data_IF_075344444563
#
_entry.id   IF_075344444563
#
_cell.length_a   1.000
_cell.length_b   1.000
_cell.length_c   1.000
_cell.angle_alpha   90.00
_cell.angle_beta   90.00
_cell.angle_gamma   90.00
#
_symmetry.space_group_name_H-M   'P 1'
#
loop_
_entity.id
_entity.type
_entity.pdbx_description
1 polymer ?
#
# COMPACT_ATOMS: atom_id res chain seq x y z
N UNK A 1 37.50 -16.47 -3.25
CA UNK A 1 36.26 -17.15 -3.70
C UNK A 1 36.29 -16.34 -5.46
N UNK A 2 36.17 -17.39 -5.75
CA UNK A 2 35.20 -17.04 -7.78
C UNK A 2 34.07 -16.27 -7.24
N UNK A 3 33.57 -15.66 -8.17
CA UNK A 3 32.23 -14.74 -8.37
C UNK A 3 31.08 -15.96 -8.68
N UNK A 4 30.26 -15.51 -7.86
CA UNK A 4 29.01 -16.23 -7.95
C UNK A 4 28.32 -15.53 -9.05
N UNK A 5 28.05 -16.50 -10.12
CA UNK A 5 27.27 -16.21 -11.58
C UNK A 5 25.69 -16.83 -11.41
N UNK A 6 24.60 -15.32 -11.98
CA UNK A 6 23.52 -16.22 -11.62
C UNK A 6 22.96 -15.99 -12.83
N UNK A 7 22.51 -16.94 -13.55
CA UNK A 7 20.99 -16.46 -14.43
C UNK A 7 19.53 -16.25 -14.44
N UNK A 8 19.25 -15.10 -13.73
CA UNK A 8 17.96 -15.01 -13.40
C UNK A 8 16.92 -15.13 -14.55
N UNK A 9 15.34 -16.19 -14.07
CA UNK A 9 15.06 -16.57 -15.15
C UNK A 9 13.37 -15.60 -15.37
N UNK A 10 13.12 -15.61 -13.65
CA UNK A 10 11.64 -15.06 -13.59
C UNK A 10 11.10 -13.83 -11.79
N UNK A 11 10.18 -13.23 -11.88
CA UNK A 11 10.22 -12.33 -10.62
C UNK A 11 10.08 -13.39 -9.49
N UNK A 12 10.37 -12.83 -8.56
CA UNK A 12 9.90 -13.05 -6.83
C UNK A 12 9.04 -11.87 -6.54
N UNK A 13 7.64 -12.54 -5.77
CA UNK A 13 7.18 -11.18 -4.80
C UNK A 13 8.37 -10.65 -3.83
N UNK A 14 8.82 -9.79 -3.29
CA UNK A 14 9.20 -9.10 -2.43
C UNK A 14 10.91 -8.34 -3.92
N UNK A 15 10.56 -8.31 -4.82
CA UNK A 15 11.48 -7.13 -5.79
C UNK A 15 12.54 -8.23 -6.52
N UNK A 16 13.06 -9.30 -6.21
CA UNK A 16 14.15 -10.20 -6.37
C UNK A 16 13.41 -11.19 -7.78
N UNK A 17 14.91 -11.40 -8.32
CA UNK A 17 14.60 -12.14 -9.74
C UNK A 17 14.99 -13.73 -9.47
N UNK A 18 14.33 -14.57 -9.59
CA UNK A 18 14.74 -15.51 -9.86
C UNK A 18 15.77 -16.63 -10.06
N UNK A 19 17.04 -16.88 -9.63
CA UNK A 19 17.97 -18.38 -10.60
C UNK A 19 17.84 -19.57 -10.00
N UNK A 20 18.13 -20.33 -10.80
CA UNK A 20 18.47 -21.39 -10.52
C UNK A 20 20.18 -21.82 -10.83
N UNK A 21 20.84 -22.16 -10.16
CA UNK A 21 22.21 -22.57 -10.20
C UNK A 21 22.43 -23.90 -9.60
N UNK A 22 22.82 -25.24 -9.74
CA UNK A 22 23.18 -26.85 -8.85
C UNK A 22 22.13 -27.16 -8.34
N UNK A 23 21.18 -26.88 -8.99
CA UNK A 23 19.73 -27.65 -7.94
C UNK A 23 19.26 -26.51 -6.97
N UNK A 24 20.08 -25.36 -6.72
CA UNK A 24 19.54 -24.35 -5.41
C UNK A 24 19.10 -23.49 -5.69
N UNK A 25 17.79 -22.93 -5.88
CA UNK A 25 17.15 -21.78 -5.42
C UNK A 25 17.54 -20.14 -5.15
N UNK A 26 18.39 -19.05 -5.93
CA UNK A 26 18.61 -18.18 -4.93
C UNK A 26 17.22 -16.32 -5.81
N UNK A 27 17.01 -16.09 -4.69
CA UNK A 27 16.41 -14.71 -5.02
C UNK A 27 17.75 -13.87 -5.00
N UNK A 28 17.91 -13.12 -6.44
CA UNK A 28 18.46 -12.29 -6.58
C UNK A 28 18.38 -10.85 -6.51
N UNK A 29 18.60 -10.19 -6.03
CA UNK A 29 18.13 -8.73 -5.52
C UNK A 29 18.59 -8.00 -6.57
N UNK A 30 18.00 -6.66 -7.16
CA UNK A 30 18.80 -5.96 -7.94
C UNK A 30 18.78 -6.60 -9.50
N UNK A 31 19.02 -7.47 -10.01
CA UNK A 31 18.64 -8.09 -11.37
C UNK A 31 17.44 -8.32 -11.81
N UNK A 32 17.27 -8.35 -12.95
CA UNK A 32 15.99 -8.54 -13.77
C UNK A 32 16.23 -9.91 -14.03
N UNK A 33 14.67 -10.94 -15.15
CA UNK A 33 14.82 -11.62 -15.37
C UNK A 33 15.83 -11.68 -16.81
N UNK A 34 15.97 -12.74 -17.22
CA UNK A 34 16.87 -12.59 -18.73
C UNK A 34 17.98 -12.14 -18.40
N UNK A 35 19.04 -11.55 -17.25
CA UNK A 35 20.15 -10.92 -17.52
C UNK A 35 21.11 -12.60 -16.72
N UNK A 36 22.62 -11.67 -17.09
CA UNK A 36 23.67 -12.47 -16.48
C UNK A 36 24.34 -11.57 -15.30
N UNK A 37 24.38 -12.23 -13.84
CA UNK A 37 24.99 -10.79 -13.15
C UNK A 37 25.89 -11.94 -12.49
N UNK A 38 27.21 -10.82 -11.90
CA UNK A 38 27.86 -11.41 -10.53
C UNK A 38 27.12 -10.67 -9.66
N UNK A 39 27.08 -11.77 -8.31
CA UNK A 39 26.35 -12.15 -7.29
C UNK A 39 26.94 -12.13 -6.37
N UNK A 40 26.49 -11.37 -5.22
CA UNK A 40 27.03 -11.87 -3.44
C UNK A 40 26.06 -12.18 -2.87
N UNK A 41 26.56 -13.84 -2.27
CA UNK A 41 25.33 -13.84 -0.80
C UNK A 41 25.22 -12.81 -0.24
N UNK A 42 24.05 -13.02 0.31
CA UNK A 42 23.61 -12.41 1.40
C UNK A 42 22.49 -12.70 2.37
N UNK A 43 22.52 -14.34 2.74
CA UNK A 43 22.12 -15.31 3.82
C UNK A 43 20.73 -15.78 2.95
N UNK A 44 19.82 -16.51 3.61
CA UNK A 44 18.87 -16.30 3.37
C UNK A 44 17.92 -15.91 4.04
N UNK A 45 16.35 -15.88 3.48
CA UNK A 45 14.88 -15.88 3.51
C UNK A 45 13.67 -17.02 3.54
N UNK A 46 13.37 -17.02 4.18
CA UNK A 46 12.49 -18.76 4.22
C UNK A 46 12.87 -20.10 4.08
N UNK A 47 14.52 -20.15 4.14
CA UNK A 47 15.14 -21.15 3.45
C UNK A 47 15.63 -21.01 2.32
N UNK A 48 15.16 -19.99 1.96
CA UNK A 48 15.92 -19.76 -0.13
C UNK A 48 17.22 -18.78 0.29
N UNK A 49 17.97 -19.42 -0.84
CA UNK A 49 19.13 -18.45 -0.36
C UNK A 49 18.99 -17.33 -0.95
N UNK A 50 19.34 -16.10 -0.78
CA UNK A 50 19.84 -14.56 -1.04
C UNK A 50 21.25 -14.56 -1.57
N UNK A 51 21.25 -13.52 -2.97
CA UNK A 51 22.12 -12.74 -3.18
C UNK A 51 21.54 -11.43 -3.56
N UNK A 52 22.52 -10.63 -3.82
CA UNK A 52 22.58 -9.27 -4.55
C UNK A 52 23.36 -9.23 -5.64
N UNK A 53 22.69 -8.76 -6.94
CA UNK A 53 23.64 -8.41 -8.32
C UNK A 53 24.72 -7.21 -7.64
N UNK A 54 25.81 -7.29 -7.91
CA UNK A 54 26.93 -6.48 -7.45
C UNK A 54 27.35 -5.79 -9.13
N UNK A 55 27.32 -6.74 -9.93
CA UNK A 55 27.54 -6.60 -11.87
C UNK A 55 26.43 -7.49 -12.64
N UNK A 56 26.26 -6.02 -13.45
CA UNK A 56 25.45 -6.78 -14.45
C UNK A 56 26.32 -6.95 -15.81
N UNK A 57 26.23 -8.16 -16.54
CA UNK A 57 27.44 -9.02 -16.86
C UNK A 57 26.91 -8.78 -18.70
N UNK A 58 25.24 -9.26 -18.80
CA UNK A 58 24.32 -8.96 -20.36
C UNK A 58 23.52 -8.56 -19.50
N UNK A 59 22.94 -6.95 -19.93
CA UNK A 59 21.76 -6.43 -19.24
C UNK A 59 20.61 -6.86 -19.87
N UNK A 60 19.46 -7.10 -19.24
CA UNK A 60 18.30 -6.81 -19.91
C UNK A 60 17.89 -5.75 -20.58
N UNK A 61 17.58 -6.25 -21.95
CA UNK A 61 16.83 -4.49 -22.60
C UNK A 61 16.07 -3.73 -21.89
N UNK A 62 15.52 -4.24 -20.84
CA UNK A 62 14.58 -3.82 -19.91
C UNK A 62 15.09 -2.73 -19.09
N UNK A 63 16.45 -3.03 -19.04
CA UNK A 63 17.08 -2.36 -17.36
C UNK A 63 17.08 -0.54 -17.86
N UNK A 64 17.45 -0.15 -16.93
CA UNK A 64 17.50 1.50 -16.92
C UNK A 64 18.59 1.88 -15.46
N UNK A 65 19.00 2.85 -15.50
CA UNK A 65 19.63 3.22 -14.83
C UNK A 65 18.40 4.06 -13.55
N UNK A 66 18.40 3.52 -12.22
CA UNK A 66 17.73 4.08 -11.37
C UNK A 66 18.18 5.27 -10.90
N UNK A 67 17.32 6.62 -10.69
CA UNK A 67 17.51 7.94 -10.94
C UNK A 67 18.02 8.34 -9.79
N UNK A 68 17.44 7.48 -8.49
CA UNK A 68 17.32 7.84 -7.04
C UNK A 68 19.05 7.33 -6.48
N UNK A 69 19.82 8.55 -6.15
CA UNK A 69 21.17 8.19 -5.57
C UNK A 69 21.32 7.50 -4.34
N UNK A 70 20.00 6.87 -3.69
CA UNK A 70 19.96 6.03 -2.50
C UNK A 70 19.58 4.86 -2.91
N UNK A 71 18.85 4.65 -4.33
CA UNK A 71 18.66 3.37 -4.61
C UNK A 71 19.65 1.90 -4.45
N UNK A 72 19.17 0.76 -3.65
CA UNK A 72 20.04 0.21 -3.21
C UNK A 72 20.50 0.22 -1.51
N UNK A 73 20.63 1.24 -1.11
CA UNK A 73 21.39 1.61 0.41
C UNK A 73 19.65 1.79 1.10
N UNK A 74 18.74 2.61 0.44
CA UNK A 74 17.60 2.91 0.95
C UNK A 74 15.99 1.57 0.88
N UNK A 75 15.84 1.12 2.27
CA UNK A 75 14.92 -0.18 2.04
C UNK A 75 13.45 0.11 1.33
N UNK A 76 13.22 1.57 0.85
CA UNK A 76 12.04 1.70 0.43
C UNK A 76 11.53 1.06 -1.18
N UNK A 77 12.39 1.13 -2.01
CA UNK A 77 12.53 1.00 -3.54
C UNK A 77 13.10 -0.38 -3.85
N UNK A 78 12.99 -1.01 -4.95
CA UNK A 78 13.56 -2.31 -5.55
C UNK A 78 13.69 -2.32 -7.36
N UNK A 79 12.49 -1.90 -7.86
CA UNK A 79 12.51 -1.96 -8.97
C UNK A 79 13.03 -0.61 -9.93
N UNK A 80 13.99 0.22 -9.63
CA UNK A 80 13.83 1.59 -10.34
C UNK A 80 15.10 1.05 -11.30
N UNK A 81 15.65 0.31 -11.32
CA UNK A 81 16.66 -0.24 -12.34
C UNK A 81 15.39 -1.13 -13.02
N UNK A 82 14.28 -1.10 -13.29
CA UNK A 82 13.54 -1.52 -14.54
C UNK A 82 12.52 -0.54 -15.34
N UNK A 83 12.64 -0.17 -16.69
CA UNK A 83 11.61 0.03 -17.22
C UNK A 83 10.43 0.00 -17.09
N UNK A 84 9.33 1.23 -16.96
CA UNK A 84 8.49 0.95 -16.02
C UNK A 84 7.37 0.11 -16.70
N UNK A 85 6.90 -0.05 -17.41
CA UNK A 85 6.24 -0.77 -18.99
C UNK A 85 6.53 -2.05 -18.22
N UNK A 86 7.91 -2.34 -18.54
CA UNK A 86 8.30 -3.92 -17.44
C UNK A 86 8.16 -4.17 -15.94
N UNK A 87 8.22 -2.97 -15.32
CA UNK A 87 7.79 -3.20 -13.65
C UNK A 87 6.36 -4.04 -13.67
N UNK A 88 5.62 -3.18 -14.69
CA UNK A 88 3.77 -3.83 -14.78
C UNK A 88 4.48 -5.24 -15.50
N UNK A 89 5.01 -5.55 -16.63
CA UNK A 89 4.95 -7.35 -16.37
C UNK A 89 5.07 -8.04 -15.57
N UNK A 90 6.12 -7.78 -15.12
CA UNK A 90 7.37 -8.47 -13.24
C UNK A 90 5.90 -8.44 -12.30
N UNK A 91 5.09 -7.11 -11.95
CA UNK A 91 4.14 -7.81 -11.59
C UNK A 91 3.24 -8.40 -11.76
N UNK A 92 2.02 -7.88 -13.20
CA UNK A 92 1.81 -9.13 -13.72
C UNK A 92 1.82 -11.04 -13.10
N UNK A 93 3.40 -10.76 -13.47
CA UNK A 93 4.02 -12.41 -13.50
C UNK A 93 3.77 -12.63 -12.40
N UNK A 94 4.31 -12.05 -11.28
CA UNK A 94 4.44 -12.23 -9.62
C UNK A 94 2.47 -12.55 -9.46
N UNK A 95 1.79 -12.07 -10.10
CA UNK A 95 0.10 -12.48 -9.25
C UNK A 95 0.18 -13.61 -10.17
N UNK A 96 0.39 -13.73 -11.37
CA UNK A 96 0.04 -15.60 -12.21
C UNK A 96 0.63 -16.65 -11.44
N UNK A 97 1.73 -16.66 -11.19
CA UNK A 97 2.43 -17.28 -10.55
C UNK A 97 1.72 -17.66 -8.85
N UNK A 98 1.74 -17.00 -8.41
CA UNK A 98 1.21 -17.01 -7.03
C UNK A 98 -0.54 -17.72 -7.36
N UNK A 99 -0.89 -17.25 -7.91
CA UNK A 99 -2.36 -17.97 -8.87
C UNK A 99 -2.28 -19.24 -8.82
N UNK A 100 -1.49 -19.45 -10.00
CA UNK A 100 -0.89 -20.71 -10.91
C UNK A 100 -0.62 -22.19 -9.78
N UNK A 101 0.56 -21.49 -8.38
CA UNK A 101 1.14 -22.22 -7.44
C UNK A 101 -0.20 -23.02 -6.37
N UNK A 102 -1.46 -21.69 -6.54
CA UNK A 102 -2.44 -22.21 -5.55
C UNK A 102 -3.59 -22.83 -6.44
N UNK A 103 -2.94 -23.34 -8.10
CA UNK A 103 -4.70 -24.57 -8.74
C UNK A 103 -5.36 -23.45 -9.53
N UNK A 104 -5.43 -21.98 -9.25
CA UNK A 104 -5.93 -21.14 -9.80
C UNK A 104 -5.10 -20.43 -11.36
N UNK A 105 -6.33 -20.03 -12.34
CA UNK A 105 -5.83 -18.98 -13.64
C UNK A 105 -5.65 -18.11 -13.43
N UNK A 106 -5.16 -17.08 -13.47
CA UNK A 106 -5.78 -15.38 -13.59
C UNK A 106 -6.30 -15.50 -15.05
N UNK A 107 -7.68 -14.58 -14.93
CA UNK A 107 -7.89 -14.37 -16.16
C UNK A 107 -7.33 -13.82 -17.16
N UNK A 108 -7.39 -14.74 -18.45
CA UNK A 108 -6.66 -13.28 -19.32
C UNK A 108 -6.58 -11.81 -19.82
N UNK A 109 -7.93 -11.83 -19.53
CA UNK A 109 -8.48 -10.22 -19.71
C UNK A 109 -7.93 -9.62 -18.30
N UNK A 110 -7.42 -9.79 -17.55
CA UNK A 110 -6.38 -9.11 -16.50
C UNK A 110 -6.01 -7.69 -17.25
N UNK A 111 -6.85 -6.61 -16.15
CA UNK A 111 -6.01 -5.13 -16.72
C UNK A 111 -4.51 -5.03 -15.59
N UNK A 112 -3.82 -4.33 -15.97
CA UNK A 112 -3.02 -4.14 -15.09
C UNK A 112 -2.72 -2.47 -15.26
N UNK A 113 -3.40 -1.92 -14.68
CA UNK A 113 -3.53 -0.39 -14.40
C UNK A 113 -2.29 0.30 -13.83
N UNK A 114 -1.74 0.72 -14.30
CA UNK A 114 -0.26 1.61 -14.19
C UNK A 114 -0.19 2.89 -13.79
N UNK A 115 0.81 3.83 -13.94
CA UNK A 115 0.24 5.09 -14.01
C UNK A 115 1.10 5.96 -14.92
N UNK A 116 0.69 6.77 -15.80
CA UNK A 116 1.06 7.59 -16.84
C UNK A 116 2.93 7.93 -16.05
N UNK A 117 2.46 8.85 -14.57
CA UNK A 117 3.69 9.49 -14.40
C UNK A 117 4.13 8.85 -13.41
N UNK A 118 4.97 7.74 -12.94
CA UNK A 118 5.24 6.63 -12.20
C UNK A 118 6.45 7.41 -10.81
N UNK A 119 6.37 8.53 -10.53
CA UNK A 119 6.85 9.37 -9.57
C UNK A 119 5.97 10.51 -8.54
N UNK A 120 6.41 10.95 -7.70
CA UNK A 120 5.55 12.17 -7.07
C UNK A 120 4.43 11.59 -6.62
N UNK A 121 4.29 10.34 -6.10
CA UNK A 121 2.90 9.70 -6.25
C UNK A 121 2.69 9.70 -4.69
N UNK A 122 3.17 9.53 -4.09
CA UNK A 122 3.31 9.21 -2.37
C UNK A 122 3.25 10.65 -1.36
N UNK A 123 1.72 10.84 -1.34
CA UNK A 123 1.64 11.68 -0.51
C UNK A 123 1.49 11.61 0.90
N UNK A 124 2.18 10.30 1.34
CA UNK A 124 2.24 10.04 2.82
C UNK A 124 3.51 9.38 3.34
N UNK A 125 4.07 9.94 4.35
CA UNK A 125 5.77 9.26 4.85
C UNK A 125 5.72 9.31 5.91
N UNK A 126 6.66 8.36 6.68
CA UNK A 126 7.06 8.35 8.15
C UNK A 126 8.78 8.06 7.92
N UNK A 127 9.07 9.36 8.44
CA UNK A 127 10.86 9.37 8.27
C UNK A 127 11.30 9.23 10.18
N UNK A 128 12.38 8.54 10.05
CA UNK A 128 12.54 8.25 10.98
C UNK A 128 13.72 9.21 11.42
N UNK A 129 13.87 10.13 12.52
CA UNK A 129 15.11 11.03 12.56
C UNK A 129 15.91 10.58 13.64
N UNK A 130 16.76 11.32 13.14
CA UNK A 130 18.63 10.69 13.54
C UNK A 130 19.38 12.12 13.91
N UNK A 131 20.31 12.10 14.81
CA UNK A 131 20.87 13.05 15.28
C UNK A 131 22.44 13.00 14.72
N UNK A 132 22.63 14.12 13.66
CA UNK A 132 23.87 13.77 13.32
C UNK A 132 24.85 14.95 13.86
N UNK A 133 26.27 15.56 13.54
CA UNK A 133 27.11 16.43 14.30
C UNK A 133 26.32 17.62 14.23
N UNK A 134 25.68 18.14 13.06
CA UNK A 134 25.08 18.98 12.27
C UNK A 134 23.72 19.21 13.33
N UNK A 135 23.16 18.64 13.56
CA UNK A 135 21.68 18.42 14.39
C UNK A 135 20.61 17.35 13.72
N UNK A 136 19.49 17.67 14.04
CA UNK A 136 18.21 16.54 13.27
C UNK A 136 18.39 16.74 11.79
N UNK A 137 18.06 15.25 11.71
CA UNK A 137 17.90 15.11 10.21
C UNK A 137 16.77 13.81 9.82
N UNK A 138 16.31 13.79 9.03
CA UNK A 138 15.41 12.73 8.85
C UNK A 138 15.30 11.77 7.79
N UNK A 139 14.89 10.66 7.56
CA UNK A 139 15.22 9.60 6.90
C UNK A 139 14.47 8.18 6.95
N UNK A 140 14.83 7.39 6.07
CA UNK A 140 14.33 5.50 6.02
C UNK A 140 15.18 4.81 6.64
N UNK A 141 14.97 3.69 7.30
CA UNK A 141 15.80 2.60 7.67
C UNK A 141 16.30 2.45 6.10
N UNK A 142 18.15 2.07 6.62
CA UNK A 142 18.77 1.29 5.36
C UNK A 142 18.18 0.36 4.92
N UNK A 143 18.27 -0.51 3.87
CA UNK A 143 18.09 -1.31 3.83
C UNK A 143 18.17 -3.07 4.62
N UNK A 144 17.78 -3.32 5.21
CA UNK A 144 17.89 -4.82 5.56
C UNK A 144 18.63 -4.18 7.08
N UNK A 145 18.46 -3.04 7.82
CA UNK A 145 19.16 -2.19 9.00
C UNK A 145 18.42 -1.39 9.49
N UNK A 146 18.46 -1.25 11.02
CA UNK A 146 17.59 -0.47 11.96
C UNK A 146 18.74 1.22 11.83
N UNK A 147 19.67 0.89 11.21
CA UNK A 147 20.27 1.99 10.82
C UNK A 147 19.26 3.41 9.70
N UNK A 148 19.00 4.69 10.26
CA UNK A 148 18.55 5.58 9.82
C UNK A 148 19.80 6.35 8.57
N UNK A 149 19.25 6.06 7.52
CA UNK A 149 19.87 6.79 6.25
C UNK A 149 19.25 8.18 6.05
N UNK A 150 19.71 9.39 6.39
CA UNK A 150 19.28 10.63 6.20
C UNK A 150 19.05 10.82 4.71
N UNK A 151 18.48 11.53 4.43
CA UNK A 151 17.88 12.13 2.88
C UNK A 151 17.17 13.19 3.06
N UNK A 152 17.61 13.77 1.41
CA UNK A 152 18.00 15.14 1.18
C UNK A 152 16.29 15.06 0.64
N UNK A 153 16.01 14.40 -0.35
CA UNK A 153 14.58 13.85 -1.00
C UNK A 153 14.35 12.97 -1.28
N UNK A 154 13.04 12.31 -2.18
CA UNK A 154 12.88 10.95 -2.01
C UNK A 154 11.70 11.22 -3.45
N UNK A 155 12.70 10.79 -4.56
CA UNK A 155 11.62 11.07 -5.69
C UNK A 155 10.01 10.19 -6.18
N UNK A 156 9.68 9.37 -4.85
CA UNK A 156 8.59 8.21 -5.05
C UNK A 156 7.62 9.55 -4.14
N UNK A 157 7.76 10.54 -3.13
CA UNK A 157 7.29 11.40 -2.85
C UNK A 157 6.79 12.87 -3.06
N UNK A 158 5.64 12.69 -2.76
CA UNK A 158 5.30 14.77 -3.30
C UNK A 158 6.46 15.21 -2.76
N UNK A 159 6.72 16.48 -3.60
CA UNK A 159 7.17 17.58 -3.54
C UNK A 159 7.64 18.85 -2.62
N UNK A 160 6.10 18.49 -1.44
CA UNK A 160 5.86 19.09 -0.74
C UNK A 160 6.44 18.41 0.36
N UNK A 161 6.59 17.39 0.55
CA UNK A 161 7.66 16.43 1.32
C UNK A 161 8.70 16.36 1.47
N UNK A 162 9.31 16.56 0.41
CA UNK A 162 10.68 16.80 0.03
C UNK A 162 11.47 18.84 0.55
N UNK A 163 10.37 19.31 0.36
CA UNK A 163 10.73 20.76 0.73
C UNK A 163 10.61 20.62 2.38
N UNK A 164 9.62 19.59 3.30
CA UNK A 164 9.03 19.79 4.31
C UNK A 164 10.41 19.41 5.32
N UNK A 165 11.01 18.17 4.68
CA UNK A 165 11.78 17.42 5.37
C UNK A 165 12.92 18.18 6.19
N UNK A 166 13.73 19.29 5.28
CA UNK A 166 14.72 20.39 6.10
C UNK A 166 14.39 21.26 6.90
N UNK A 167 13.02 21.48 6.71
CA UNK A 167 12.15 22.51 7.34
C UNK A 167 11.72 22.32 8.57
N UNK A 168 11.66 21.21 8.59
CA UNK A 168 11.26 20.88 10.28
C UNK A 168 12.32 20.33 11.10
N UNK A 169 13.69 19.99 10.18
CA UNK A 169 14.86 19.46 10.71
C UNK A 169 15.45 20.88 11.17
N UNK A 170 15.14 22.22 10.99
CA UNK A 170 15.89 22.94 10.63
C UNK A 170 14.94 24.00 12.18
N UNK A 171 13.80 23.82 12.02
CA UNK A 171 13.16 24.34 13.36
C UNK A 171 13.34 23.67 14.66
N UNK A 172 13.83 22.05 14.55
CA UNK A 172 13.90 21.29 15.51
C UNK A 172 15.28 21.35 16.01
N UNK A 173 16.04 21.63 14.90
CA UNK A 173 17.24 22.13 15.98
C UNK A 173 17.38 23.84 16.35
N UNK A 174 16.44 24.91 15.62
CA UNK A 174 17.02 25.87 16.20
C UNK A 174 16.29 26.39 17.78
N UNK A 175 15.21 25.43 17.94
CA UNK A 175 14.35 24.81 19.31
C UNK A 175 15.24 24.06 20.51
N UNK A 176 16.21 23.05 19.70
CA UNK A 176 17.04 21.90 20.58
C UNK A 176 16.12 20.72 21.33
N UNK A 177 15.20 20.57 20.52
CA UNK A 177 14.21 19.47 20.58
C UNK A 177 15.12 18.19 21.00
N UNK A 178 15.04 17.38 22.12
CA UNK A 178 15.59 16.16 22.45
C UNK A 178 14.52 14.79 21.80
N UNK A 179 14.86 13.88 21.58
CA UNK A 179 14.59 12.67 21.75
C UNK A 179 13.34 12.24 20.86
N UNK A 180 13.36 13.10 19.44
CA UNK A 180 12.70 13.26 18.58
C UNK A 180 13.03 11.92 17.70
N UNK A 181 11.85 10.72 17.20
CA UNK A 181 12.27 9.58 16.83
C UNK A 181 11.76 9.52 15.23
N UNK A 182 10.72 10.02 15.34
CA UNK A 182 10.51 10.22 13.09
C UNK A 182 9.56 11.57 13.33
N UNK A 183 8.94 12.22 12.17
CA UNK A 183 8.30 12.93 11.70
C UNK A 183 7.47 12.43 10.47
N UNK A 184 6.00 12.28 11.28
CA UNK A 184 4.73 11.41 9.74
C UNK A 184 4.27 13.19 8.85
N UNK A 185 4.46 12.86 7.41
CA UNK A 185 3.49 13.57 6.75
C UNK A 185 2.93 13.12 5.57
N UNK A 186 1.61 14.14 5.62
CA UNK A 186 0.87 14.18 4.98
C UNK A 186 0.05 14.89 3.86
N UNK A 187 0.52 14.93 2.57
CA UNK A 187 0.09 16.25 1.78
C UNK A 187 -1.32 16.17 1.62
N UNK A 188 -2.07 17.02 1.51
CA UNK A 188 -3.32 17.15 0.75
C UNK A 188 -3.07 17.51 -0.79
N UNK A 189 -3.99 16.20 -1.44
CA UNK A 189 -3.37 16.22 -3.07
C UNK A 189 -3.82 17.29 -3.36
N UNK A 190 -5.26 18.34 -3.29
CA UNK A 190 -5.86 19.12 -4.25
C UNK A 190 -5.88 20.29 -3.34
N UNK A 191 -4.98 20.59 -2.28
CA UNK A 191 -4.48 22.28 -1.68
C UNK A 191 -3.48 21.74 -1.15
N UNK A 192 -2.81 22.99 -0.11
CA UNK A 192 -2.20 23.40 0.19
C UNK A 192 -1.53 22.76 1.45
N UNK A 193 -2.47 22.17 1.95
CA UNK A 193 -2.62 21.55 3.49
C UNK A 193 -1.37 20.04 3.74
N UNK A 194 -0.66 20.74 4.34
CA UNK A 194 0.90 19.68 5.15
C UNK A 194 -0.08 18.72 6.67
N UNK A 195 -0.91 17.76 6.72
CA UNK A 195 -0.70 17.45 7.68
C UNK A 195 0.56 16.88 8.46
N UNK A 196 0.65 17.07 9.78
CA UNK A 196 2.27 16.54 10.22
C UNK A 196 1.84 16.11 11.77
N UNK A 197 3.02 15.51 12.16
CA UNK A 197 2.84 14.99 13.57
C UNK A 197 4.38 14.13 13.90
N UNK A 198 4.77 15.14 14.89
CA UNK A 198 6.12 14.35 15.29
C UNK A 198 5.99 13.29 16.51
N UNK A 199 6.59 12.69 16.82
CA UNK A 199 6.80 11.34 17.46
C UNK A 199 8.09 11.47 18.27
N UNK A 200 7.72 11.12 19.99
CA UNK A 200 9.03 11.38 20.92
C UNK A 200 9.55 9.73 21.29
N UNK A 201 11.03 9.68 21.52
CA UNK A 201 10.93 8.34 22.22
C UNK A 201 10.33 8.52 23.70
N UNK A 202 9.67 7.36 24.26
CA UNK A 202 9.21 7.48 24.97
C UNK A 202 7.65 8.19 25.08
N UNK A 203 7.58 8.76 26.66
CA UNK A 203 6.63 9.98 26.24
C UNK A 203 6.74 10.89 25.73
N UNK A 204 5.63 11.56 25.49
CA UNK A 204 5.94 13.09 24.79
C UNK A 204 6.26 14.12 25.79
N UNK A 205 7.35 14.90 25.26
CA UNK A 205 8.16 15.71 26.25
C UNK A 205 7.08 17.05 26.66
N UNK A 206 6.94 18.05 27.38
CA UNK A 206 6.67 19.10 27.32
C UNK A 206 7.52 20.05 26.03
N UNK A 207 7.07 20.54 24.91
CA UNK A 207 8.28 21.35 23.93
C UNK A 207 7.29 22.17 23.42
N UNK A 208 7.97 23.72 22.75
CA UNK A 208 7.09 24.91 22.17
C UNK A 208 6.50 24.29 21.01
N UNK A 209 5.56 23.47 20.96
CA UNK A 209 4.83 23.03 19.34
C UNK A 209 4.30 24.00 18.68
N UNK A 210 3.54 24.91 19.51
CA UNK A 210 2.96 26.40 18.56
C UNK A 210 4.10 27.55 17.72
N UNK A 211 5.41 27.93 18.86
CA UNK A 211 6.72 28.05 18.32
C UNK A 211 7.07 27.62 16.88
N UNK A 212 7.27 26.10 16.78
CA UNK A 212 7.37 24.88 16.41
C UNK A 212 7.00 25.03 15.13
N UNK A 213 5.79 24.90 15.09
CA UNK A 213 5.16 25.24 14.00
C UNK A 213 4.36 26.52 13.24
N UNK A 214 4.62 27.59 14.05
CA UNK A 214 4.93 29.21 13.45
C UNK A 214 6.44 28.79 12.82
N UNK A 215 7.31 28.70 13.27
CA UNK A 215 8.83 28.57 12.32
C UNK A 215 8.61 28.03 11.09
N UNK A 216 7.95 26.26 11.20
CA UNK A 216 8.08 25.64 10.51
C UNK A 216 6.85 26.26 9.14
N UNK A 217 5.83 27.23 9.63
CA UNK A 217 5.19 27.95 8.43
C UNK A 217 5.95 28.94 7.60
N UNK A 218 6.66 29.61 8.23
CA UNK A 218 7.53 30.30 8.08
C UNK A 218 8.56 29.96 7.08
N UNK A 219 9.50 28.72 7.19
CA UNK A 219 10.13 27.93 5.85
C UNK A 219 8.80 27.70 5.11
N UNK A 220 7.88 26.79 5.30
CA UNK A 220 7.27 26.62 4.26
C UNK A 220 5.94 27.69 3.73
N UNK A 221 5.96 29.06 3.65
CA UNK A 221 5.21 29.71 3.65
C UNK A 221 4.08 29.71 2.13
N UNK A 222 3.73 28.93 1.34
CA UNK A 222 2.74 28.10 0.73
C UNK A 222 2.29 26.92 1.19
N UNK A 223 2.64 26.22 2.17
CA UNK A 223 1.59 25.07 2.54
C UNK A 223 0.64 25.97 3.79
N UNK A 224 -0.13 25.04 3.77
CA UNK A 224 -1.27 24.82 5.39
C UNK A 224 -0.96 24.00 5.91
N UNK A 225 0.10 24.20 7.48
CA UNK A 225 -0.04 23.15 8.08
C UNK A 225 -1.30 22.69 8.99
N UNK A 226 -1.11 21.33 8.89
CA UNK A 226 -2.40 20.71 9.68
C UNK A 226 -1.58 19.52 10.73
N UNK A 227 -2.45 19.63 11.91
CA UNK A 227 -1.94 18.94 13.06
C UNK A 227 -3.08 17.65 13.70
N UNK A 228 -4.29 18.09 13.56
CA UNK A 228 -4.98 17.04 13.86
C UNK A 228 -5.63 16.37 12.54
N UNK A 229 -6.06 17.04 11.40
CA UNK A 229 -6.87 16.37 10.60
C UNK A 229 -6.73 17.25 9.24
N UNK A 230 -7.32 16.63 8.12
CA UNK A 230 -6.95 16.99 6.97
C UNK A 230 -8.32 16.43 6.08
N UNK A 231 -9.05 16.74 5.03
CA UNK A 231 -10.12 16.79 4.15
C UNK A 231 -9.40 16.10 2.87
N UNK A 232 -9.95 14.80 2.41
CA UNK A 232 -9.78 14.19 0.93
C UNK A 232 -10.98 14.44 0.38
N UNK A 233 -10.49 14.90 -0.98
CA UNK A 233 -11.93 15.57 -1.98
C UNK A 233 -11.84 14.51 -3.19
N UNK A 234 -12.67 13.58 -3.55
CA UNK A 234 -12.84 13.24 -4.71
C UNK A 234 -13.93 12.74 -5.24
N UNK A 235 -14.63 12.54 -6.46
CA UNK A 235 -16.30 12.33 -7.23
C UNK A 235 -16.78 13.00 -6.49
N UNK A 236 -16.39 14.36 -5.80
CA UNK A 236 -17.61 15.21 -5.34
C UNK A 236 -17.95 14.77 -3.92
N UNK A 237 -17.35 14.05 -3.01
CA UNK A 237 -17.75 13.56 -1.62
C UNK A 237 -16.70 13.96 -1.08
N UNK A 238 -16.55 14.15 0.39
CA UNK A 238 -15.78 14.96 1.11
C UNK A 238 -15.01 13.74 2.13
N UNK A 239 -13.83 13.28 2.51
CA UNK A 239 -13.51 12.15 3.47
C UNK A 239 -12.74 13.18 4.33
N UNK A 240 -12.84 13.20 5.84
CA UNK A 240 -12.37 13.40 6.62
C UNK A 240 -11.35 12.48 7.43
N UNK A 241 -9.83 12.47 7.50
CA UNK A 241 -9.11 11.67 7.71
C UNK A 241 -8.11 12.18 8.74
N UNK A 242 -6.92 11.89 9.76
CA UNK A 242 -6.20 12.14 10.69
C UNK A 242 -4.82 11.42 10.78
N UNK A 243 -3.72 12.01 11.48
CA UNK A 243 -2.51 11.56 11.60
C UNK A 243 -2.54 10.37 12.01
N UNK A 244 -3.58 9.43 12.70
CA UNK A 244 -3.57 7.89 13.49
C UNK A 244 -4.21 7.09 12.96
N UNK A 245 -5.01 7.58 11.55
CA UNK A 245 -5.84 6.43 10.26
C UNK A 245 -4.97 6.29 9.44
N UNK A 246 -5.57 5.30 8.71
CA UNK A 246 -4.98 4.48 7.40
C UNK A 246 -5.96 5.39 6.36
N UNK A 247 -4.68 5.57 5.00
CA UNK A 247 -5.18 6.26 4.15
C UNK A 247 -3.90 5.28 3.21
N UNK A 248 -4.61 5.44 1.59
CA UNK A 248 -3.59 5.08 0.79
C UNK A 248 -2.73 6.18 0.31
N UNK A 249 -2.06 5.69 0.87
CA UNK A 249 -0.15 6.85 0.01
C UNK A 249 -0.72 7.59 -1.06
N UNK A 250 -0.79 6.45 -2.10
CA UNK A 250 -0.72 6.80 -3.93
C UNK A 250 -2.53 7.31 -3.76
N UNK A 251 -2.64 8.58 -3.71
CA UNK A 251 -4.04 9.55 -4.17
C UNK A 251 -4.63 9.00 -5.90
N UNK A 252 -3.61 9.22 -6.65
CA UNK A 252 -3.69 9.06 -7.88
C UNK A 252 -4.32 6.91 -8.25
N UNK A 253 -3.50 6.39 -7.81
CA UNK A 253 -3.62 4.98 -7.80
C UNK A 253 -4.87 4.52 -7.15
N UNK A 254 -5.30 5.03 -5.61
CA UNK A 254 -6.40 4.76 -5.09
C UNK A 254 -7.75 4.62 -5.78
N UNK A 255 -7.93 6.27 -6.46
CA UNK A 255 -9.14 6.35 -7.54
C UNK A 255 -8.72 5.42 -8.33
N UNK A 256 -8.32 4.69 -9.04
CA UNK A 256 -8.16 3.97 -9.50
C UNK A 256 -8.64 2.47 -9.10
N UNK A 257 -7.97 2.40 -8.62
CA UNK A 257 -8.07 0.90 -7.47
C UNK A 257 -9.57 0.51 -7.04
N UNK A 258 -10.11 1.78 -5.96
CA UNK A 258 -11.57 2.35 -6.05
C UNK A 258 -12.72 1.92 -7.17
N UNK A 259 -12.12 2.58 -8.02
CA UNK A 259 -12.96 2.61 -9.54
C UNK A 259 -13.12 0.90 -9.84
N UNK A 260 -12.17 0.67 -9.80
CA UNK A 260 -12.29 -0.96 -10.89
C UNK A 260 -12.83 -1.86 -9.74
N UNK A 261 -13.09 -1.56 -8.24
CA UNK A 261 -13.60 -2.49 -7.21
C UNK A 261 -15.01 -1.92 -6.96
N UNK A 262 -15.39 -0.69 -7.87
CA UNK A 262 -16.90 -0.25 -7.94
C UNK A 262 -17.00 -0.78 -8.82
N UNK A 263 -16.72 -1.31 -10.15
CA UNK A 263 -16.91 -1.17 -11.66
C UNK A 263 -16.85 -2.98 -11.42
N UNK A 264 -16.49 -3.24 -10.83
CA UNK A 264 -15.93 -5.24 -10.19
C UNK A 264 -17.55 -5.12 -9.59
N UNK A 265 -17.80 -4.73 -9.04
CA UNK A 265 -19.13 -4.55 -8.11
C UNK A 265 -20.66 -4.24 -8.30
N UNK A 266 -20.53 -3.51 -8.62
CA UNK A 266 -21.70 -3.03 -9.74
C UNK A 266 -22.88 -2.96 -8.76
N UNK A 267 -22.76 -2.52 -7.94
CA UNK A 267 -23.87 -2.08 -6.94
C UNK A 267 -25.01 -1.31 -7.85
N UNK A 268 -26.21 -1.63 -7.33
CA UNK A 268 -27.69 -1.22 -7.80
C UNK A 268 -28.00 -0.45 -6.79
N UNK A 269 -29.18 0.40 -6.98
CA UNK A 269 -29.99 1.10 -6.16
C UNK A 269 -30.65 -0.10 -5.94
N UNK A 270 -31.11 0.05 -4.13
CA UNK A 270 -31.94 -0.77 -3.39
C UNK A 270 -31.15 -2.36 -3.08
N UNK A 271 -29.56 -2.19 -3.67
CA UNK A 271 -29.03 -3.64 -2.43
C UNK A 271 -28.51 -3.18 -1.26
N UNK A 272 -28.19 -4.07 -0.54
CA UNK A 272 -27.43 -4.24 0.44
C UNK A 272 -26.54 -5.03 0.19
N UNK A 273 -25.22 -3.84 0.82
CA UNK A 273 -24.03 -4.53 0.11
C UNK A 273 -23.34 -4.46 1.70
N UNK A 274 -22.86 -5.35 1.57
CA UNK A 274 -21.47 -5.36 3.23
C UNK A 274 -20.42 -4.71 2.48
N UNK A 275 -19.49 -3.92 3.23
CA UNK A 275 -18.24 -3.54 3.27
C UNK A 275 -17.53 -3.81 4.16
N UNK A 276 -16.52 -5.23 3.94
CA UNK A 276 -15.72 -5.66 4.98
C UNK A 276 -14.00 -5.24 5.42
N UNK A 277 -13.78 -4.46 6.44
CA UNK A 277 -12.26 -4.00 6.46
C UNK A 277 -12.56 -2.69 6.25
N UNK A 278 -13.65 -2.10 6.36
CA UNK A 278 -14.20 -0.77 5.97
C UNK A 278 -13.21 0.42 6.15
N UNK A 279 -12.55 0.17 6.93
CA UNK A 279 -11.39 1.46 7.59
C UNK A 279 -12.47 2.77 7.67
N UNK A 280 -12.24 4.01 6.81
CA UNK A 280 -12.97 5.33 7.15
C UNK A 280 -13.99 5.29 6.48
N UNK A 281 -14.68 4.42 5.79
CA UNK A 281 -15.60 4.28 4.58
C UNK A 281 -15.47 4.65 3.30
N UNK A 282 -14.48 5.14 2.71
CA UNK A 282 -14.64 5.54 1.55
C UNK A 282 -14.99 5.01 0.49
N UNK A 283 -14.58 3.87 0.08
CA UNK A 283 -15.42 2.62 -0.42
C UNK A 283 -16.90 2.89 -0.20
N UNK A 284 -17.46 2.20 1.31
CA UNK A 284 -18.75 2.64 1.41
C UNK A 284 -19.49 3.27 1.26
N UNK A 285 -18.77 4.88 1.24
CA UNK A 285 -20.14 6.07 0.59
C UNK A 285 -20.02 6.21 -0.50
N UNK A 286 -19.22 5.65 -1.58
CA UNK A 286 -19.11 6.09 -2.48
C UNK A 286 -20.08 4.43 -3.37
N UNK A 287 -20.44 3.42 -2.93
CA UNK A 287 -21.51 2.10 -2.71
C UNK A 287 -22.49 3.37 -2.39
N UNK A 288 -22.85 3.61 -1.18
CA UNK A 288 -24.03 4.31 -0.86
C UNK A 288 -24.50 5.03 -1.75
N UNK A 289 -23.94 6.20 -2.22
CA UNK A 289 -24.14 6.92 -3.61
C UNK A 289 -24.72 6.50 -5.24
N UNK A 290 -24.14 5.32 -4.99
CA UNK A 290 -24.69 4.46 -6.22
C UNK A 290 -26.51 3.76 -6.02
N UNK A 291 -26.61 4.03 -4.43
CA UNK A 291 -28.68 4.23 -4.40
C UNK A 291 -28.28 2.59 -3.26
N UNK A 292 -27.15 2.09 -2.91
CA UNK A 292 -27.28 0.80 -2.15
C UNK A 292 -27.65 1.12 -0.78
N UNK A 293 -27.89 0.26 0.13
CA UNK A 293 -27.61 0.66 1.80
C UNK A 293 -26.26 -0.12 1.76
N UNK A 294 -25.37 0.71 2.91
CA UNK A 294 -24.11 -0.37 3.46
C UNK A 294 -23.81 -0.78 4.54
N UNK A 295 -23.36 -1.71 4.94
CA UNK A 295 -23.09 -2.47 5.55
C UNK A 295 -21.61 -2.23 6.31
N UNK A 296 -20.99 -1.87 7.18
CA UNK A 296 -19.16 -1.65 6.50
C UNK A 296 -19.04 -2.34 8.14
N UNK A 297 -17.89 -3.29 8.20
CA UNK A 297 -17.91 -4.18 9.38
C UNK A 297 -16.52 -3.42 9.25
N UNK A 298 -15.71 -2.90 10.74
CA UNK A 298 -14.59 -2.63 10.85
C UNK A 298 -13.99 -2.37 12.46
N UNK A 299 -12.95 -3.10 13.07
CA UNK A 299 -12.49 -3.29 14.19
C UNK A 299 -11.56 -2.46 15.13
N UNK A 300 -11.20 -1.33 14.03
CA UNK A 300 -10.54 -0.39 14.43
C UNK A 300 -11.25 1.02 14.99
N UNK A 301 -11.50 1.24 16.46
CA UNK A 301 -12.35 2.63 16.44
C UNK A 301 -12.56 3.38 16.61
N UNK A 302 -11.03 4.51 16.21
CA UNK A 302 -10.46 4.95 15.41
C UNK A 302 -11.26 5.46 14.07
N UNK A 303 -11.20 4.52 13.30
CA UNK A 303 -11.56 4.44 11.66
C UNK A 303 -13.33 4.11 12.19
N UNK A 304 -13.69 3.66 12.76
CA UNK A 304 -15.41 3.71 12.49
C UNK A 304 -15.50 5.11 13.36
N UNK A 305 -14.85 5.86 13.88
CA UNK A 305 -15.43 7.32 14.45
C UNK A 305 -15.68 7.96 13.29
N UNK A 306 -14.66 7.94 12.68
CA UNK A 306 -14.18 9.11 11.32
C UNK A 306 -14.93 8.28 10.25
N UNK A 307 -15.03 7.00 10.30
CA UNK A 307 -16.32 6.31 9.10
C UNK A 307 -17.31 7.02 9.62
N UNK A 308 -17.86 6.75 10.61
CA UNK A 308 -19.28 7.57 10.62
C UNK A 308 -19.50 8.96 10.71
N UNK A 309 -18.34 9.88 10.96
CA UNK A 309 -18.56 11.39 10.50
C UNK A 309 -18.17 11.32 8.89
N UNK A 310 -17.53 10.44 7.67
CA UNK A 310 -17.47 10.65 6.96
C UNK A 310 -18.99 10.00 5.97
N UNK A 311 -19.29 9.47 6.42
CA UNK A 311 -21.03 9.08 6.23
C UNK A 311 -21.55 10.07 6.50
N UNK A 312 -21.58 10.47 7.20
CA UNK A 312 -22.55 11.90 7.77
C UNK A 312 -22.50 13.06 6.75
N UNK A 313 -21.16 13.56 6.58
CA UNK A 313 -20.33 14.33 5.88
C UNK A 313 -20.79 14.64 4.17
N UNK A 314 -21.19 13.09 3.61
CA UNK A 314 -21.44 12.91 2.43
C UNK A 314 -22.97 12.41 2.28
N UNK A 315 -23.63 12.61 3.71
CA UNK A 315 -24.94 11.62 3.48
C UNK A 315 -25.24 10.44 2.70
N UNK A 316 -24.03 9.36 3.39
CA UNK A 316 -24.36 8.55 2.66
C UNK A 316 -24.86 7.41 3.52
N UNK A 317 -25.94 6.53 3.31
CA UNK A 317 -26.37 5.88 3.47
C UNK A 317 -25.60 4.33 4.18
N UNK A 318 -25.00 4.54 5.67
CA UNK A 318 -23.48 3.52 5.93
C UNK A 318 -24.16 3.89 7.20
N UNK A 319 -24.62 1.89 7.71
CA UNK A 319 -24.56 1.42 9.21
C UNK A 319 -22.95 1.10 9.50
N UNK A 320 -22.46 1.87 10.10
CA UNK A 320 -21.24 1.02 11.13
C UNK A 320 -21.09 -0.07 11.84
N UNK A 321 -21.14 -1.71 11.62
CA UNK A 321 -21.15 -2.82 13.26
C UNK A 321 -19.28 -2.35 13.35
N UNK A 322 -18.39 -2.08 14.34
CA UNK A 322 -17.66 -2.18 15.22
C UNK A 322 -17.15 -3.49 15.30
N UNK A 323 -16.52 -4.23 15.20
CA UNK A 323 -15.74 -5.70 15.31
C UNK A 323 -15.01 -6.03 14.40
N UNK A 324 -14.94 -7.58 14.52
CA UNK A 324 -14.20 -8.51 13.56
C UNK A 324 -14.84 -8.85 12.53
N UNK A 325 -14.70 -9.10 11.60
CA UNK A 325 -15.55 -9.63 10.56
C UNK A 325 -16.14 -10.62 10.29
N UNK A 326 -15.35 -12.20 11.06
CA UNK A 326 -15.66 -13.50 11.30
C UNK A 326 -16.85 -13.19 12.45
N UNK A 327 -16.73 -12.54 13.12
CA UNK A 327 -17.70 -12.37 14.61
C UNK A 327 -18.86 -11.57 14.03
N UNK A 328 -18.62 -10.46 13.54
CA UNK A 328 -19.70 -9.71 13.31
C UNK A 328 -20.88 -10.36 11.63
N UNK A 329 -20.16 -11.72 11.19
CA UNK A 329 -20.90 -12.18 10.07
C UNK A 329 -21.97 -13.10 10.41
N UNK A 330 -21.48 -13.80 11.41
CA UNK A 330 -22.56 -15.02 12.29
C UNK A 330 -23.57 -15.00 12.54
N UNK A 331 -23.93 -13.42 12.90
CA UNK A 331 -25.41 -13.07 12.98
C UNK A 331 -26.08 -12.70 11.65
N UNK A 332 -25.50 -12.65 10.48
CA UNK A 332 -26.25 -12.01 9.47
C UNK A 332 -27.11 -13.18 8.44
N UNK A 333 -28.52 -12.69 8.26
CA UNK A 333 -28.98 -13.46 7.93
C UNK A 333 -28.75 -13.86 6.30
N UNK A 334 -29.40 -15.29 6.15
CA UNK A 334 -29.41 -15.46 4.55
C UNK A 334 -29.86 -14.68 3.92
N UNK A 335 -29.79 -14.05 2.33
CA UNK A 335 -30.42 -13.29 1.68
C UNK A 335 -30.78 -12.19 2.09
N UNK A 336 -29.72 -11.47 3.12
CA UNK A 336 -29.87 -10.10 3.26
C UNK A 336 -29.01 -9.31 2.52
N UNK A 337 -28.07 -9.98 2.30
CA UNK A 337 -27.15 -9.05 1.41
C UNK A 337 -27.03 -9.26 0.01
N UNK A 338 -26.71 -8.54 -0.83
CA UNK A 338 -26.61 -9.12 -2.44
C UNK A 338 -25.13 -9.18 -2.45
N UNK A 339 -24.35 -8.37 -2.18
CA UNK A 339 -22.90 -8.18 -2.47
C UNK A 339 -22.06 -8.45 -1.17
N UNK A 340 -20.70 -8.52 -1.68
CA UNK A 340 -19.40 -7.80 -0.73
C UNK A 340 -18.62 -7.52 -1.00
N UNK A 341 -17.63 -6.70 -0.46
CA UNK A 341 -16.39 -6.10 -1.02
C UNK A 341 -15.42 -5.89 0.61
N UNK A 342 -14.03 -6.22 -0.25
CA UNK A 342 -13.50 -6.71 1.26
C UNK A 342 -12.06 -6.38 0.54
N UNK A 343 -11.34 -5.55 1.76
CA UNK A 343 -9.99 -4.99 1.31
C UNK A 343 -9.16 -5.62 2.89
N UNK A 344 -8.96 -6.61 3.36
CA UNK A 344 -8.27 -7.25 4.44
C UNK A 344 -6.70 -6.39 4.48
N UNK A 345 -6.14 -7.03 5.50
CA UNK A 345 -5.13 -6.75 5.95
C UNK A 345 -4.20 -8.04 5.04
N UNK A 346 -2.54 -7.65 5.17
CA UNK A 346 -2.19 -8.35 3.99
C UNK A 346 -1.23 -9.90 4.26
N UNK A 347 -2.46 -10.64 5.82
CA UNK A 347 -2.57 -11.74 5.96
C UNK A 347 -3.36 -12.43 5.41
N UNK A 348 -4.35 -11.76 4.56
CA UNK A 348 -6.13 -12.10 4.60
C UNK A 348 -6.75 -12.15 5.09
N UNK A 349 -7.69 -13.05 4.90
CA UNK A 349 -9.42 -12.95 5.22
C UNK A 349 -8.67 -14.40 6.86
N UNK A 350 -9.69 -14.10 7.68
CA UNK A 350 -9.35 -15.29 8.67
C UNK A 350 -9.97 -16.44 8.18
N UNK A 351 -9.80 -17.80 8.28
CA UNK A 351 -10.80 -18.76 7.88
C UNK A 351 -12.30 -18.90 8.37
N UNK A 352 -12.47 -18.27 9.53
CA UNK A 352 -13.82 -18.30 9.91
C UNK A 352 -14.56 -17.18 8.82
N UNK A 353 -13.80 -15.84 8.88
CA UNK A 353 -14.56 -15.25 7.87
C UNK A 353 -14.88 -15.64 6.61
N UNK A 354 -13.70 -15.66 5.90
CA UNK A 354 -14.17 -16.87 4.55
C UNK A 354 -15.25 -17.98 4.56
N UNK A 355 -15.46 -18.67 5.68
CA UNK A 355 -16.40 -19.75 6.18
C UNK A 355 -17.92 -18.87 5.87
N UNK A 356 -18.14 -17.50 6.29
CA UNK A 356 -19.10 -16.77 6.76
C UNK A 356 -19.55 -16.39 5.55
N UNK A 357 -18.59 -15.89 4.71
CA UNK A 357 -19.02 -15.24 3.39
C UNK A 357 -19.47 -16.40 2.38
N UNK A 358 -19.24 -17.67 2.35
CA UNK A 358 -19.47 -18.88 1.75
C UNK A 358 -21.01 -19.45 2.56
N UNK A 359 -21.05 -19.29 3.61
CA UNK A 359 -22.68 -19.60 3.98
C UNK A 359 -23.82 -18.38 3.71
N UNK A 360 -23.29 -17.40 4.15
CA UNK A 360 -23.85 -16.31 3.34
C UNK A 360 -24.88 -16.39 1.74
N UNK A 361 -23.60 -17.01 0.93
CA UNK A 361 -24.06 -16.88 -0.20
C UNK A 361 -24.25 -15.86 -1.11
N UNK A 362 -23.52 -15.32 -0.96
CA UNK A 362 -23.40 -13.82 -1.84
C UNK A 362 -23.50 -13.88 -3.39
N UNK A 363 -24.31 -13.11 -3.93
CA UNK A 363 -24.35 -12.89 -5.74
C UNK A 363 -22.82 -12.75 -6.31
N UNK A 364 -22.05 -11.32 -5.50
CA UNK A 364 -21.01 -10.64 -5.98
C UNK A 364 -20.22 -10.45 -4.76
N UNK A 365 -18.55 -10.36 -5.06
CA UNK A 365 -17.61 -10.72 -4.32
C UNK A 365 -16.91 -9.84 -4.90
N UNK A 366 -16.25 -8.35 -4.22
CA UNK A 366 -15.27 -8.02 -4.61
C UNK A 366 -14.02 -8.23 -3.60
N UNK A 367 -12.87 -9.27 -3.78
CA UNK A 367 -11.70 -8.83 -2.61
C UNK A 367 -10.67 -7.98 -3.74
N UNK A 368 -10.21 -7.53 -2.77
CA UNK A 368 -9.24 -6.06 -3.06
C UNK A 368 -7.72 -6.98 -2.28
N UNK A 369 -6.90 -6.99 -2.60
CA UNK A 369 -5.48 -7.65 -1.80
C UNK A 369 -4.15 -7.07 -2.15
N UNK A 370 -3.19 -6.71 -1.05
CA UNK A 370 -2.21 -6.28 -1.16
C UNK A 370 -1.00 -7.33 -1.00
N UNK A 371 -1.63 -8.78 -1.21
CA UNK A 371 -0.43 -9.94 -1.40
C UNK A 371 -1.20 -11.09 -1.71
N UNK A 372 -0.19 -11.36 -3.12
CA UNK A 372 -0.66 -11.87 -4.14
C UNK A 372 -0.70 -13.62 -3.69
N UNK A 373 -0.02 -13.83 -2.67
CA UNK A 373 0.19 -15.51 -1.92
C UNK A 373 -1.04 -15.18 -1.25
N UNK A 374 -1.23 -14.61 0.09
CA UNK A 374 -2.65 -14.78 0.71
C UNK A 374 -4.38 -14.52 0.01
N UNK A 375 -3.90 -13.88 -0.72
CA UNK A 375 -5.39 -13.82 -2.07
C UNK A 375 -5.35 -14.68 -2.88
N UNK A 376 -4.20 -15.50 -3.16
CA UNK A 376 -4.50 -17.00 -3.81
C UNK A 376 -5.29 -18.03 -3.24
N UNK A 377 -4.66 -18.18 -1.74
CA UNK A 377 -5.26 -18.65 -0.88
C UNK A 377 -6.52 -18.92 -0.43
N UNK A 378 -6.84 -17.30 -0.66
CA UNK A 378 -8.14 -17.16 0.24
C UNK A 378 -9.21 -17.03 -1.00
N UNK A 379 -9.00 -16.98 -2.02
CA UNK A 379 -9.80 -16.99 -4.17
C UNK A 379 -9.88 -18.81 -3.52
N UNK A 380 -8.90 -19.82 -3.37
CA UNK A 380 -9.22 -21.10 -3.06
C UNK A 380 -10.20 -21.24 -2.51
N UNK A 381 -10.12 -20.96 -1.77
CA UNK A 381 -11.31 -21.30 -0.44
C UNK A 381 -12.50 -20.69 -0.88
N UNK A 382 -13.22 -19.64 -1.58
CA UNK A 382 -14.19 -18.92 -2.42
C UNK A 382 -14.64 -19.74 -3.41
N UNK A 383 -13.57 -20.31 -4.27
CA UNK A 383 -13.67 -21.05 -5.18
C UNK A 383 -14.06 -22.74 -5.24
N UNK A 384 -13.46 -22.95 -3.99
CA UNK A 384 -14.23 -24.40 -3.03
C UNK A 384 -15.68 -24.14 -2.47
N UNK A 385 -15.84 -23.13 -1.84
CA UNK A 385 -16.78 -22.76 -1.64
C UNK A 385 -18.63 -22.31 -2.44
N UNK A 386 -18.09 -22.74 -3.23
CA UNK A 386 -18.92 -22.47 -4.81
C UNK A 386 -18.87 -21.43 -5.39
N UNK A 387 -17.90 -20.19 -5.49
CA UNK A 387 -17.87 -19.31 -5.99
C UNK A 387 -17.25 -19.26 -7.39
N UNK A 388 -16.74 -18.82 -8.23
CA UNK A 388 -16.09 -18.63 -9.53
C UNK A 388 -15.67 -17.34 -9.36
N UNK A 389 -14.05 -16.90 -10.17
CA UNK A 389 -13.67 -15.98 -10.30
C UNK A 389 -13.97 -15.43 -11.73
N UNK A 390 -14.84 -14.31 -11.83
CA UNK A 390 -15.11 -14.15 -13.13
C UNK A 390 -13.95 -12.90 -14.11
N UNK A 391 -13.36 -11.96 -13.28
CA UNK A 391 -12.56 -10.62 -13.85
C UNK A 391 -11.69 -10.61 -12.71
N UNK A 392 -10.46 -10.33 -13.02
CA UNK A 392 -9.32 -9.15 -11.88
C UNK A 392 -8.96 -8.50 -12.07
N UNK A 393 -8.33 -7.72 -11.92
CA UNK A 393 -7.33 -6.70 -12.20
C UNK A 393 -5.89 -6.39 -11.16
N UNK A 394 -4.91 -5.87 -11.53
CA UNK A 394 -3.97 -5.45 -11.03
C UNK A 394 -3.76 -3.89 -10.56
N UNK A 395 -3.34 -3.25 -9.81
CA UNK A 395 -3.15 -1.59 -9.46
C UNK A 395 -2.04 -1.84 -8.99
N UNK A 396 -1.05 -0.47 -9.94
CA UNK A 396 0.39 0.02 -9.42
C UNK A 396 0.27 0.51 -8.17
N UNK A 397 -0.33 0.47 -6.96
CA UNK A 397 -0.37 1.35 -6.27
C UNK A 397 0.90 1.68 -5.73
N UNK A 398 1.99 1.01 -5.92
CA UNK A 398 3.23 1.59 -5.91
C UNK A 398 4.24 1.68 -6.58
N UNK A 399 4.66 2.39 -7.86
CA UNK A 399 5.69 2.10 -9.01
C UNK A 399 7.19 2.39 -8.07
N UNK A 400 7.88 1.60 -8.68
CA UNK A 400 9.33 1.52 -8.34
C UNK A 400 9.61 0.95 -7.30
N UNK A 401 8.28 -0.13 -6.45
CA UNK A 401 8.85 -1.02 -5.56
C UNK A 401 7.76 -2.08 -5.63
N UNK A 402 8.06 -3.41 -5.47
CA UNK A 402 7.51 -4.37 -5.29
C UNK A 402 6.07 -4.67 -5.35
N UNK A 403 5.52 -3.44 -4.47
CA UNK A 403 3.64 -4.19 -4.08
C UNK A 403 3.23 -4.13 -5.09
N UNK A 404 1.85 -4.97 -4.84
CA UNK A 404 1.07 -5.22 -5.75
C UNK A 404 -0.62 -4.67 -5.47
N UNK A 405 -1.46 -4.47 -5.54
CA UNK A 405 -2.67 -4.61 -5.10
C UNK A 405 -3.25 -5.61 -6.36
N UNK A 406 -4.23 -6.32 -6.29
CA UNK A 406 -4.70 -7.17 -6.92
C UNK A 406 -6.51 -7.50 -6.46
N UNK A 407 -7.28 -6.99 -7.63
CA UNK A 407 -8.28 -7.61 -7.22
C UNK A 407 -9.39 -8.76 -7.69
N UNK A 408 -10.03 -9.50 -7.49
CA UNK A 408 -10.66 -10.48 -8.25
C UNK A 408 -12.30 -10.06 -7.88
N UNK A 409 -13.39 -9.94 -9.31
CA UNK A 409 -14.61 -10.18 -8.78
C UNK A 409 -14.89 -11.80 -9.03
N UNK A 410 -15.18 -12.47 -7.39
CA UNK A 410 -16.23 -13.54 -7.50
C UNK A 410 -17.33 -13.39 -7.43
N UNK A 411 -18.26 -14.72 -8.26
CA UNK A 411 -19.84 -14.72 -8.46
C UNK A 411 -20.05 -16.04 -8.08
N UNK A 412 -21.54 -15.93 -7.14
CA UNK A 412 -21.85 -18.01 -7.10
C UNK A 412 -22.08 -18.47 -8.33
N UNK A 413 -21.22 -19.82 -8.29
CA UNK A 413 -21.71 -20.62 -9.33
C UNK A 413 -23.04 -21.01 -9.55
#
# INVERSE_FOLDING_TARGET
>A
MAPLILKPSAPAHGGAAVAREDGKVWLVNYALPGEVVEAEPRGRQGGVAVAAATRVIEASPHRVAAPCPYFGACGGCQLQHAAYAHQLELKRQVVEDAWARAGLRLPPDTAVLGMEDAWRYRIRGEFEAVSEADGWRFGFHRLRSHSVLPIDGCLIHDERIERALPAFAAAANEQRLTGLQNLLLTVEPTGPGLMWRLRFTGPEPSWPRDEFARRVAELLPDLTLLDDAMSLEFWGMTFRIRSDTFVQTNYRQMLVLYRAALDMLQARSGERVLDLYAGIGTISAAVARAGASVTAVEENPHAVQLGRLNARINSARVEYVPGKVEASLRGVRLGHFQAAILDPPRAGCEPAALAELIRLGLERLVYVSCEPSTHARDLVSLVRGGYRVRRAAIVDMFPQTYHIESLALLERS
#
